data_IF_888812951890
#
_entry.id   IF_888812951890
#
_cell.length_a   1.000
_cell.length_b   1.000
_cell.length_c   1.000
_cell.angle_alpha   90.00
_cell.angle_beta   90.00
_cell.angle_gamma   90.00
#
_symmetry.space_group_name_H-M   'P 1'
#
loop_
_entity.id
_entity.type
_entity.pdbx_description
1 polymer ?
#
# COMPACT_ATOMS: atom_id res chain seq x y z
N UNK A 1 -8.31 0.66 -13.62
CA UNK A 1 -7.61 1.85 -13.20
C UNK A 1 -6.42 1.81 -14.33
N UNK A 2 -5.94 3.14 -14.52
CA UNK A 2 -4.71 3.45 -14.99
C UNK A 2 -3.34 2.97 -13.51
N UNK A 3 -2.19 2.16 -13.96
CA UNK A 3 -1.38 2.25 -13.12
C UNK A 3 -0.10 3.36 -13.31
N UNK A 4 -0.11 4.37 -12.07
CA UNK A 4 0.92 5.33 -11.89
C UNK A 4 2.31 4.87 -12.30
N UNK A 5 2.94 6.29 -12.52
CA UNK A 5 4.28 5.60 -13.29
C UNK A 5 5.17 4.68 -12.57
N UNK A 6 5.65 5.44 -10.85
CA UNK A 6 5.68 4.62 -10.30
C UNK A 6 5.75 3.07 -9.94
N UNK A 7 4.27 2.73 -10.11
CA UNK A 7 3.58 1.38 -10.35
C UNK A 7 4.46 0.59 -11.78
N UNK A 8 4.43 1.14 -12.41
CA UNK A 8 5.15 0.82 -13.75
C UNK A 8 6.54 0.48 -13.65
N UNK A 9 7.44 1.14 -13.42
CA UNK A 9 8.56 1.16 -12.93
C UNK A 9 8.90 0.06 -11.93
N UNK A 10 8.14 0.14 -10.41
CA UNK A 10 8.35 -1.10 -9.77
C UNK A 10 8.32 -2.41 -10.70
N UNK A 11 7.33 -2.45 -11.26
CA UNK A 11 6.85 -3.88 -11.88
C UNK A 11 8.18 -4.49 -13.37
N UNK A 12 8.30 -2.82 -13.30
CA UNK A 12 8.99 -3.32 -14.66
C UNK A 12 10.47 -4.62 -14.81
N UNK A 13 11.01 -4.99 -13.76
CA UNK A 13 11.63 -5.89 -12.81
C UNK A 13 11.69 -7.12 -13.13
N UNK A 14 10.40 -7.62 -13.84
CA UNK A 14 9.25 -8.57 -13.36
C UNK A 14 8.97 -9.46 -15.14
N UNK A 15 9.26 -8.28 -15.91
CA UNK A 15 8.89 -8.37 -17.32
C UNK A 15 10.62 -7.66 -18.39
N UNK A 16 10.68 -8.27 -19.75
CA UNK A 16 11.52 -8.44 -20.22
C UNK A 16 12.48 -7.06 -20.63
N UNK A 17 10.98 -5.84 -20.87
CA UNK A 17 10.78 -5.14 -21.12
C UNK A 17 9.81 -3.65 -20.71
N UNK A 18 10.32 -2.39 -20.26
CA UNK A 18 8.99 -1.77 -19.64
C UNK A 18 7.26 -1.73 -20.63
N UNK A 19 7.93 -1.84 -22.20
CA UNK A 19 6.82 -1.52 -23.31
C UNK A 19 5.79 -2.99 -22.96
N UNK A 20 6.33 -3.88 -22.26
CA UNK A 20 5.73 -5.21 -22.10
C UNK A 20 4.57 -5.18 -20.64
N UNK A 21 4.79 -4.12 -19.58
CA UNK A 21 4.36 -3.91 -18.66
C UNK A 21 3.07 -3.49 -18.46
N UNK A 22 1.95 -3.72 -18.49
CA UNK A 22 1.00 -3.30 -17.63
C UNK A 22 0.03 -1.85 -17.93
N UNK A 23 -0.22 -1.14 -18.69
CA UNK A 23 -0.52 0.37 -18.09
C UNK A 23 -2.00 0.28 -17.58
N UNK A 24 -2.96 -0.93 -17.29
CA UNK A 24 -4.16 -0.78 -16.58
C UNK A 24 -3.98 -2.04 -15.65
N UNK A 25 -4.85 -1.76 -14.66
CA UNK A 25 -5.35 -3.07 -13.88
C UNK A 25 -6.66 -3.17 -13.36
N UNK A 26 -7.13 -4.24 -13.03
CA UNK A 26 -8.92 -4.84 -12.35
C UNK A 26 -8.45 -4.90 -10.75
N UNK A 27 -8.75 -3.68 -9.83
CA UNK A 27 -8.65 -3.79 -8.83
C UNK A 27 -9.93 -3.66 -7.81
N UNK A 28 -9.42 -4.39 -6.90
CA UNK A 28 -11.03 -4.56 -5.84
C UNK A 28 -10.72 -2.82 -5.05
N UNK A 29 -12.37 -2.51 -5.32
CA UNK A 29 -12.51 -1.01 -4.31
C UNK A 29 -12.39 -1.14 -2.61
N UNK A 30 -11.49 0.00 -2.52
CA UNK A 30 -11.71 -0.07 -1.03
C UNK A 30 -13.00 0.06 0.09
N UNK A 31 -14.28 0.36 -0.54
CA UNK A 31 -15.25 -0.32 0.51
C UNK A 31 -15.21 -1.91 0.41
N UNK A 32 -14.56 -2.27 -0.86
CA UNK A 32 -14.66 -4.31 -0.56
C UNK A 32 -13.82 -4.39 0.64
N UNK A 33 -12.77 -3.88 0.41
CA UNK A 33 -11.46 -4.20 1.30
C UNK A 33 -11.72 -3.48 3.02
N UNK A 34 -12.90 -2.25 3.37
CA UNK A 34 -13.58 -1.86 4.36
C UNK A 34 -14.08 -3.18 4.93
N UNK A 35 -15.11 -3.71 3.69
CA UNK A 35 -16.05 -4.85 4.49
C UNK A 35 -15.03 -6.18 4.77
N UNK A 36 -14.35 -6.37 4.65
CA UNK A 36 -13.25 -7.70 5.29
C UNK A 36 -13.79 -7.23 7.33
N UNK A 37 -13.74 -8.69 7.57
CA UNK A 37 -13.99 -8.74 9.06
C UNK A 37 -12.88 -8.36 9.82
N UNK A 38 -11.69 -8.72 9.34
CA UNK A 38 -10.29 -8.68 9.72
C UNK A 38 -9.15 -8.28 8.57
N UNK A 39 -8.26 -7.16 8.77
CA UNK A 39 -7.27 -6.71 7.19
C UNK A 39 -5.71 -6.86 8.22
N UNK A 40 -4.93 -7.80 7.38
CA UNK A 40 -3.88 -8.25 7.71
C UNK A 40 -2.79 -7.46 6.56
N UNK A 41 -2.24 -6.24 7.06
CA UNK A 41 -1.73 -5.64 6.18
C UNK A 41 -0.08 -6.39 6.03
N UNK A 42 0.88 -6.07 5.52
CA UNK A 42 1.92 -6.38 5.43
C UNK A 42 3.19 -5.28 4.87
N UNK A 43 3.86 -5.26 5.76
CA UNK A 43 5.17 -4.04 5.23
C UNK A 43 6.48 -4.22 4.92
N UNK A 44 7.58 -4.57 4.08
CA UNK A 44 8.54 -4.93 4.61
C UNK A 44 9.84 -4.22 3.88
N UNK A 45 10.97 -3.63 4.11
CA UNK A 45 11.58 -2.76 3.47
C UNK A 45 11.67 -1.30 3.79
N UNK A 46 12.34 -0.73 3.76
CA UNK A 46 12.85 0.81 4.39
C UNK A 46 11.84 1.74 3.36
N UNK A 47 11.71 1.26 1.97
CA UNK A 47 11.12 1.81 1.54
C UNK A 47 9.77 2.31 1.40
N UNK A 48 9.24 1.50 2.42
CA UNK A 48 7.53 1.03 3.09
C UNK A 48 7.46 2.22 4.16
N UNK A 49 8.51 2.63 5.40
CA UNK A 49 8.86 3.09 6.47
C UNK A 49 8.15 4.56 6.14
N UNK A 50 8.03 5.51 5.50
CA UNK A 50 7.07 6.70 5.25
C UNK A 50 5.26 6.41 5.17
N UNK A 51 5.05 5.42 3.85
CA UNK A 51 3.60 4.75 3.69
C UNK A 51 3.52 4.16 5.00
N UNK A 52 4.10 3.47 6.08
CA UNK A 52 3.81 3.13 7.18
C UNK A 52 3.66 4.20 8.05
N UNK A 53 4.27 5.10 8.11
CA UNK A 53 3.87 5.88 9.35
C UNK A 53 2.44 6.84 8.90
N UNK A 54 2.46 6.88 7.86
CA UNK A 54 1.49 7.72 7.35
C UNK A 54 0.42 7.02 6.81
N UNK A 55 0.39 5.92 6.95
CA UNK A 55 -0.95 5.16 7.49
C UNK A 55 -1.22 4.97 8.59
N UNK A 56 -0.39 4.94 10.30
CA UNK A 56 -0.98 4.87 11.21
C UNK A 56 -1.10 6.03 12.12
N UNK A 57 -0.71 7.53 11.83
CA UNK A 57 -0.09 8.69 12.71
C UNK A 57 0.15 9.81 11.74
N UNK A 58 -0.51 9.44 10.12
CA UNK A 58 -0.70 10.12 9.32
C UNK A 58 -2.33 10.54 9.35
N UNK A 59 -3.41 11.85 8.83
CA UNK A 59 -4.32 12.25 8.99
C UNK A 59 -5.03 11.23 7.43
N UNK A 60 -6.66 10.84 8.09
CA UNK A 60 -7.30 10.25 7.48
C UNK A 60 -7.27 11.13 5.55
N UNK A 61 -6.43 10.44 4.55
CA UNK A 61 -6.18 11.49 3.33
C UNK A 61 -6.40 10.54 2.27
N UNK A 62 -7.64 10.43 0.98
CA UNK A 62 -7.54 9.97 -0.04
C UNK A 62 -6.25 9.80 -0.70
N UNK A 63 -5.43 10.69 -0.43
CA UNK A 63 -3.94 10.71 -1.27
C UNK A 63 -2.95 9.41 -0.83
N UNK A 64 -3.46 9.14 0.59
CA UNK A 64 -2.75 7.32 1.29
C UNK A 64 -3.95 6.78 1.70
N UNK A 65 -4.14 6.21 0.93
CA UNK A 65 -5.27 5.01 0.50
C UNK A 65 -5.52 4.26 1.85
N UNK A 66 -3.90 3.77 2.29
CA UNK A 66 -4.18 3.24 3.63
C UNK A 66 -4.50 3.94 4.59
N UNK A 67 -4.52 5.03 4.96
CA UNK A 67 -5.00 6.22 6.17
C UNK A 67 -6.90 5.12 6.47
N UNK A 68 -7.68 5.43 5.31
CA UNK A 68 -8.73 4.54 5.97
C UNK A 68 -9.06 3.78 6.83
N UNK A 69 -7.67 2.69 6.97
CA UNK A 69 -7.25 1.57 7.69
C UNK A 69 -7.51 1.61 9.00
N UNK A 70 -7.33 3.11 9.81
CA UNK A 70 -7.54 3.85 11.02
C UNK A 70 -9.32 3.47 11.02
N UNK A 71 -9.52 3.70 10.25
CA UNK A 71 -11.09 3.82 10.69
C UNK A 71 -11.61 2.06 10.82
N UNK A 72 -11.57 1.44 10.53
CA UNK A 72 -11.57 0.03 10.47
C UNK A 72 -10.98 -0.66 11.62
N UNK A 73 -12.34 -1.71 12.72
CA UNK A 73 -12.22 -2.06 13.83
C UNK A 73 -10.97 -2.73 14.07
N UNK A 74 -10.89 -3.93 12.93
CA UNK A 74 -10.04 -4.84 13.23
C UNK A 74 -8.52 -4.83 12.06
N UNK A 75 -7.48 -4.51 11.67
CA UNK A 75 -6.18 -4.57 11.21
C UNK A 75 -5.37 -4.54 12.22
N UNK A 76 -4.56 -5.44 11.26
CA UNK A 76 -3.31 -6.09 11.54
C UNK A 76 -2.02 -5.76 11.13
N UNK A 77 -1.13 -4.88 11.72
CA UNK A 77 -0.05 -4.69 10.63
C UNK A 77 1.39 -5.76 11.15
N UNK A 78 1.52 -6.30 10.20
CA UNK A 78 2.87 -6.86 10.35
C UNK A 78 4.03 -6.56 9.46
N UNK A 79 4.91 -6.05 10.08
CA UNK A 79 6.08 -5.17 9.21
C UNK A 79 7.67 -5.59 10.25
N UNK A 80 8.27 -5.04 9.25
CA UNK A 80 10.14 -5.69 9.57
C UNK A 80 10.59 -4.27 10.05
N UNK A 81 12.16 -4.51 10.88
CA UNK A 81 12.60 -3.21 11.27
C UNK A 81 12.66 -2.13 10.69
N UNK A 82 12.91 -2.68 9.14
CA UNK A 82 13.24 -1.87 8.37
C UNK A 82 12.21 -0.77 7.77
N UNK A 83 11.21 -1.20 7.76
CA UNK A 83 9.67 -0.40 7.51
C UNK A 83 9.04 0.33 8.96
N UNK A 84 9.46 -0.29 9.89
CA UNK A 84 9.24 0.70 10.97
C UNK A 84 10.05 1.81 11.16
N UNK A 85 11.24 2.25 10.92
CA UNK A 85 11.96 2.93 11.25
C UNK A 85 11.93 4.32 11.31
N UNK A 86 10.64 4.80 10.91
CA UNK A 86 9.58 5.98 11.13
C UNK A 86 8.85 6.06 12.15
N UNK A 87 8.89 4.78 12.56
CA UNK A 87 7.26 4.64 13.96
C UNK A 87 7.95 5.60 15.14
N UNK A 88 6.92 6.16 15.72
CA UNK A 88 7.83 6.94 16.88
C UNK A 88 7.85 6.01 18.37
#
# INVERSE_FOLDING_TARGET
MDLNKNTIEDNARFFESEDEVPRQAISMGMKSILGAKRILILASGANKAEAVRDMLDGPVDPMVPASILQLHPSVTLIADDTAMTLIP
#
